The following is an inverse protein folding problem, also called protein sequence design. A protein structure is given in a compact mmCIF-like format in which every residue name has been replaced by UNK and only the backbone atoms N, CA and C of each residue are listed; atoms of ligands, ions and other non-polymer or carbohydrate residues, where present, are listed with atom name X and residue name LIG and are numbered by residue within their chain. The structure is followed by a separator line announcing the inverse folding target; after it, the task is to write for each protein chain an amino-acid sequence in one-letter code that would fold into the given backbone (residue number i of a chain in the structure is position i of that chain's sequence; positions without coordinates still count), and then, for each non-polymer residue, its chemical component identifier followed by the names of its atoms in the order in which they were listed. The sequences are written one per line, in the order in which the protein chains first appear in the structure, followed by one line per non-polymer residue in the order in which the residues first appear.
data_IF_322123248231
#
_entry.id   IF_322123248231
#
_cell.length_a   1.000
_cell.length_b   1.000
_cell.length_c   1.000
_cell.angle_alpha   90.00
_cell.angle_beta   90.00
_cell.angle_gamma   90.00
#
_symmetry.space_group_name_H-M   'P 1'
#
loop_
_entity.id
_entity.type
_entity.pdbx_description
1 polymer ?
#
# COMPACT_ATOMS: atom_id res chain seq x y z
N UNK A 1 -11.49 -10.69 2.49
CA UNK A 1 -10.68 -9.58 2.34
C UNK A 1 -10.43 -8.56 0.85
N UNK A 2 -9.51 -9.77 -0.37
CA UNK A 2 -9.09 -9.56 -0.79
C UNK A 2 -10.52 -8.79 -2.02
N UNK A 3 -11.84 -9.29 -1.98
CA UNK A 3 -13.40 -9.38 -2.48
C UNK A 3 -13.36 -7.98 -1.91
N UNK A 4 -13.14 -6.66 -1.02
CA UNK A 4 -13.49 -6.06 -0.31
C UNK A 4 -12.68 -5.40 -1.12
N UNK A 5 -12.03 -5.27 -1.74
CA UNK A 5 -11.16 -3.86 -2.36
C UNK A 5 -11.82 -4.01 -3.55
N UNK A 6 -12.37 -2.76 -3.70
CA UNK A 6 -12.79 -1.62 -4.40
C UNK A 6 -12.70 -2.02 -5.73
N UNK A 7 -13.81 -2.19 -6.93
CA UNK A 7 -13.82 -2.35 -8.30
C UNK A 7 -12.80 -1.73 -9.04
N UNK A 8 -12.78 -0.18 -8.77
CA UNK A 8 -11.94 0.46 -9.40
C UNK A 8 -10.55 0.03 -9.23
N UNK A 9 -10.18 0.07 -7.81
CA UNK A 9 -8.78 -0.13 -7.39
C UNK A 9 -7.90 -1.78 -7.86
N UNK A 10 -9.07 -2.32 -8.33
CA UNK A 10 -8.54 -3.71 -8.91
C UNK A 10 -7.88 -3.34 -10.20
N UNK A 11 -6.56 -4.08 -10.51
CA UNK A 11 -5.95 -3.98 -11.88
C UNK A 11 -6.73 -4.45 -12.92
N UNK A 12 -6.60 -4.41 -13.79
CA UNK A 12 -6.81 -4.96 -15.26
C UNK A 12 -6.87 -6.49 -15.59
N UNK A 13 -5.85 -6.20 -15.33
CA UNK A 13 -6.13 -8.50 -15.11
C UNK A 13 -4.92 -8.42 -14.08
N UNK A 14 -5.50 -9.52 -12.90
CA UNK A 14 -4.88 -10.27 -12.21
C UNK A 14 -5.02 -9.73 -10.67
N UNK A 15 -4.93 -9.97 -9.25
CA UNK A 15 -5.17 -9.53 -8.18
C UNK A 15 -4.69 -7.97 -7.96
N UNK A 16 -4.85 -7.08 -6.69
CA UNK A 16 -4.39 -6.36 -6.63
C UNK A 16 -3.13 -6.76 -5.56
N UNK A 17 -1.74 -6.17 -6.04
CA UNK A 17 -0.66 -6.16 -5.72
C UNK A 17 -0.37 -6.17 -3.61
N UNK A 18 -0.20 -6.76 -2.82
CA UNK A 18 0.29 -6.56 -1.19
C UNK A 18 1.45 -5.20 -1.71
N UNK A 19 1.10 -4.38 -0.52
CA UNK A 19 0.58 -4.04 0.41
C UNK A 19 -1.14 -4.17 0.42
N UNK A 20 -2.08 -4.29 0.33
CA UNK A 20 -3.62 -3.81 0.68
C UNK A 20 -3.75 -3.75 2.04
N UNK A 21 -4.14 -2.52 2.53
CA UNK A 21 -4.57 -1.89 3.69
C UNK A 21 -5.54 -2.49 4.18
N UNK A 22 -6.20 -2.63 5.23
CA UNK A 22 -7.55 -2.99 5.37
C UNK A 22 -7.61 -2.81 7.32
N UNK A 23 -8.90 -2.08 7.43
CA UNK A 23 -9.36 -2.16 8.77
C UNK A 23 -10.68 -2.96 8.81
N UNK A 24 -10.07 -4.27 10.01
CA UNK A 24 -10.87 -5.34 9.40
C UNK A 24 -11.20 -6.21 8.61
N UNK A 25 -12.92 -5.73 7.62
CA UNK A 25 -13.41 -5.56 6.47
C UNK A 25 -13.25 -4.67 5.51
N UNK A 26 -13.27 -3.33 5.79
CA UNK A 26 -12.99 -2.18 5.13
C UNK A 26 -11.75 -2.04 4.29
N UNK A 27 -11.82 -1.72 3.56
CA UNK A 27 -10.69 -1.45 2.60
C UNK A 27 -10.09 -0.24 2.65
N UNK A 28 -8.93 0.58 3.27
CA UNK A 28 -8.64 1.40 3.33
C UNK A 28 -7.50 2.32 2.10
N UNK A 29 -6.95 1.53 1.58
CA UNK A 29 -6.14 1.78 0.47
C UNK A 29 -4.95 0.50 -0.11
N UNK A 30 -4.10 1.24 -1.18
CA UNK A 30 -3.19 0.60 -1.31
C UNK A 30 -1.74 1.30 -0.60
N UNK A 31 -0.81 0.51 -1.34
CA UNK A 31 0.57 1.31 -0.86
C UNK A 31 0.31 2.60 -1.39
N UNK A 32 0.50 3.31 -2.31
CA UNK A 32 -0.01 4.39 -2.56
C UNK A 32 -0.22 5.10 -2.02
N UNK A 33 -2.01 5.01 -1.64
CA UNK A 33 -2.64 5.70 -0.50
C UNK A 33 -2.33 5.93 0.54
N UNK A 34 -1.28 4.71 1.25
CA UNK A 34 -0.68 4.61 2.87
C UNK A 34 0.67 5.52 2.64
N UNK A 35 1.20 5.71 1.44
CA UNK A 35 2.42 6.57 1.19
C UNK A 35 1.69 8.16 1.38
N UNK A 36 0.77 8.76 0.80
CA UNK A 36 0.42 9.82 0.61
C UNK A 36 -0.18 10.04 2.17
N UNK A 37 -1.27 9.46 2.83
CA UNK A 37 -1.02 9.29 4.49
C UNK A 37 0.34 9.66 5.09
N UNK A 38 0.51 9.31 5.13
CA UNK A 38 2.16 9.19 5.32
C UNK A 38 2.60 10.40 5.56
N UNK A 39 2.65 10.98 4.19
CA UNK A 39 3.63 12.27 3.60
C UNK A 39 2.48 13.40 4.57
N UNK A 40 0.91 13.32 4.34
CA UNK A 40 0.27 14.01 4.90
C UNK A 40 0.10 14.02 5.94
N UNK A 41 0.59 13.21 6.95
CA UNK A 41 0.45 12.93 8.30
C UNK A 41 -1.29 12.54 8.89
N UNK A 42 -1.72 12.01 8.11
CA UNK A 42 -3.12 11.50 8.06
C UNK A 42 -3.32 10.25 8.13
N UNK A 43 -2.41 9.52 8.84
CA UNK A 43 -3.01 8.14 8.92
C UNK A 43 -3.48 7.11 9.70
N UNK A 44 -4.08 7.89 11.06
CA UNK A 44 -4.94 7.46 11.82
C UNK A 44 -6.40 7.57 10.98
N UNK A 45 -6.42 8.80 10.61
CA UNK A 45 -7.56 8.89 9.31
C UNK A 45 -8.07 7.79 8.13
N UNK A 46 -6.69 7.79 7.08
CA UNK A 46 -6.93 6.76 6.33
C UNK A 46 -7.01 5.13 6.95
N UNK A 47 -6.56 5.05 8.48
CA UNK A 47 -7.07 3.74 9.12
C UNK A 47 -8.27 3.67 9.14
N UNK A 48 -9.31 4.66 9.13
CA UNK A 48 -10.20 4.66 9.90
C UNK A 48 -10.34 4.82 11.16
N UNK A 49 -9.42 4.93 11.68
CA UNK A 49 -9.22 5.39 13.58
C UNK A 49 -9.28 6.28 13.65
N UNK A 50 -9.61 7.02 15.22
CA UNK A 50 -9.65 8.30 15.64
C UNK A 50 -8.02 8.80 15.86
N UNK A 51 -7.42 10.06 15.81
CA UNK A 51 -6.19 10.07 16.33
C UNK A 51 -5.59 10.10 17.60
N UNK A 52 -4.99 9.23 17.91
CA UNK A 52 -4.66 9.53 19.72
C UNK A 52 -4.50 10.41 20.04
N UNK A 53 -4.88 11.10 21.87
CA UNK A 53 -4.92 12.28 22.12
C UNK A 53 -3.25 12.76 21.55
N UNK A 54 -2.69 13.77 22.06
CA UNK A 54 -1.74 15.06 21.61
C UNK A 54 -0.74 14.23 20.17
N UNK A 55 -0.93 13.18 19.24
CA UNK A 55 -1.13 12.97 18.20
C UNK A 55 -0.87 14.46 16.99
N UNK A 56 0.37 14.82 16.17
CA UNK A 56 0.06 15.58 15.01
C UNK A 56 -1.55 15.87 14.29
N UNK A 57 -2.10 14.58 14.64
CA UNK A 57 -3.42 14.65 13.40
C UNK A 57 -4.30 15.31 14.09
N UNK A 58 -4.41 15.43 15.41
CA UNK A 58 -5.56 16.24 16.43
C UNK A 58 -5.61 16.96 15.88
N UNK A 59 -4.59 17.79 16.15
CA UNK A 59 -4.71 19.26 15.33
C UNK A 59 -4.85 20.00 14.28
N UNK A 60 -5.36 19.20 13.04
CA UNK A 60 -5.67 19.60 12.16
C UNK A 60 -7.11 19.34 11.50
N UNK A 61 -7.90 18.90 12.55
CA UNK A 61 -9.33 18.87 12.12
C UNK A 61 -10.06 20.10 11.81
N UNK A 62 -9.55 21.52 11.31
CA UNK A 62 -10.16 22.30 11.43
C UNK A 62 -9.61 23.19 9.44
N UNK A 63 -9.06 21.82 8.60
CA UNK A 63 -9.20 22.39 6.74
C UNK A 63 -9.68 21.37 5.97
N UNK A 64 -10.81 21.73 6.21
CA UNK A 64 -11.82 21.60 4.81
C UNK A 64 -11.36 22.39 3.78
N UNK A 65 -10.72 22.49 3.08
CA UNK A 65 -10.80 23.16 1.80
C UNK A 65 -9.71 22.42 0.58
N UNK A 66 -10.28 22.27 -0.12
CA UNK A 66 -9.71 21.71 -1.82
C UNK A 66 -8.05 22.38 -2.08
N UNK A 67 -7.44 21.73 -2.51
CA UNK A 67 -6.25 22.50 -3.79
C UNK A 67 -5.30 20.99 -3.85
N UNK A 68 -5.64 20.76 -5.14
CA UNK A 68 -4.49 20.67 -6.47
C UNK A 68 -3.26 20.44 -6.28
N UNK A 69 -3.13 19.22 -7.02
CA UNK A 69 -2.40 18.71 -7.80
C UNK A 69 -0.67 19.52 -7.65
N UNK A 70 0.05 19.87 -6.20
CA UNK A 70 1.28 20.40 -6.51
C UNK A 70 2.29 19.15 -6.61
N UNK A 71 3.06 19.10 -7.42
CA UNK A 71 4.06 18.56 -7.91
C UNK A 71 5.23 19.05 -7.75
N UNK A 72 6.17 18.50 -6.32
CA UNK A 72 7.05 19.15 -5.81
C UNK A 72 8.14 17.69 -6.16
N UNK A 73 9.15 17.14 -7.03
CA UNK A 73 10.21 16.40 -7.23
C UNK A 73 11.34 17.00 -5.76
N UNK A 74 11.61 15.78 -5.07
CA UNK A 74 11.92 15.57 -4.11
C UNK A 74 12.52 14.25 -3.93
N UNK A 75 13.57 13.95 -4.79
CA UNK A 75 14.31 13.17 -4.60
C UNK A 75 15.37 13.53 -3.17
N UNK A 76 16.05 12.73 -2.47
CA UNK A 76 16.64 11.82 -2.48
C UNK A 76 16.92 10.75 -1.09
N UNK A 77 16.89 9.29 -1.55
CA UNK A 77 17.76 8.28 -0.72
C UNK A 77 18.17 8.47 0.28
N UNK A 78 18.17 7.42 1.19
CA UNK A 78 19.09 5.51 0.60
C UNK A 78 18.07 4.56 1.32
N UNK A 79 18.97 3.16 0.67
CA UNK A 79 18.90 1.88 1.28
C UNK A 79 18.34 0.23 0.75
N UNK A 80 18.69 -0.78 0.42
CA UNK A 80 20.48 -1.00 -0.20
C UNK A 80 19.87 -2.42 -0.96
N UNK A 81 20.57 -2.61 -2.34
CA UNK A 81 20.70 -3.98 -3.09
C UNK A 81 20.64 -5.19 -2.05
N UNK A 82 20.26 -6.12 -2.17
CA UNK A 82 20.50 -7.10 -2.34
C UNK A 82 20.19 -7.94 -3.36
N UNK A 83 20.99 -8.40 -4.39
CA UNK A 83 20.79 -9.23 -5.22
C UNK A 83 21.46 -10.23 -4.95
N UNK A 84 20.87 -11.38 -4.50
CA UNK A 84 20.92 -12.87 -4.67
C UNK A 84 20.09 -13.83 -5.73
N UNK A 85 20.74 -13.98 -6.81
CA UNK A 85 20.44 -14.73 -8.35
C UNK A 85 20.71 -16.15 -7.70
N UNK A 86 19.90 -16.97 -7.24
CA UNK A 86 20.27 -18.68 -7.37
C UNK A 86 19.48 -19.09 -8.94
N UNK A 87 20.01 -19.46 -9.93
CA UNK A 87 19.49 -20.58 -10.80
C UNK A 87 19.74 -21.95 -10.11
N UNK A 88 18.92 -22.57 -10.27
CA UNK A 88 19.07 -24.01 -9.67
C UNK A 88 17.58 -24.97 -10.32
N UNK A 89 18.62 -25.47 -11.44
CA UNK A 89 17.73 -26.59 -12.41
C UNK A 89 16.75 -27.55 -11.39
N UNK A 90 15.99 -28.15 -11.75
CA UNK A 90 15.08 -29.58 -11.42
C UNK A 90 14.57 -30.00 -12.35
N UNK A 91 14.60 -30.54 -13.39
CA UNK A 91 13.63 -31.20 -14.58
C UNK A 91 12.28 -32.11 -13.61
N UNK A 92 11.47 -32.94 -13.70
CA UNK A 92 10.68 -33.23 -13.43
C UNK A 92 10.83 -34.41 -14.44
N UNK A 93 11.31 -35.44 -13.71
CA UNK A 93 12.03 -37.20 -14.84
C UNK A 93 10.94 -37.47 -13.33
N UNK A 94 10.00 -38.22 -14.19
CA UNK A 94 9.19 -39.61 -14.08
C UNK A 94 8.64 -40.27 -15.49
N UNK A 95 8.97 -41.28 -15.61
CA UNK A 95 8.66 -42.07 -16.55
C UNK A 95 8.65 -43.61 -15.58
N UNK A 96 7.21 -43.66 -16.02
CA UNK A 96 6.71 -45.64 -15.76
C UNK A 96 6.07 -45.52 -14.59
N UNK A 97 4.75 -46.10 -14.99
CA UNK A 97 4.25 -47.28 -14.34
C UNK A 97 2.71 -47.49 -15.25
N UNK A 98 2.21 -48.70 -15.76
CA UNK A 98 1.19 -48.85 -16.28
C UNK A 98 0.71 -48.72 -17.86
#
# INVERSE_FOLDING_TARGET
MRENVPGEKKPQNGIPLPPQIFNEEQYCGDFDSFFSAKEENIIYSFLGLAPPPDSKEEEGETATEETELTTTEGAEGEAEEEEEAAEGEEEPGEEEDS
#
